data_IF_975457271696
#
_entry.id   IF_975457271696
#
_cell.length_a   1.000
_cell.length_b   1.000
_cell.length_c   1.000
_cell.angle_alpha   90.00
_cell.angle_beta   90.00
_cell.angle_gamma   90.00
#
_symmetry.space_group_name_H-M   'P 1'
#
loop_
_entity.id
_entity.type
_entity.pdbx_description
1 polymer ?
#
# COMPACT_ATOMS: atom_id res chain seq x y z
N UNK A 1 16.61 -2.06 11.20
CA UNK A 1 16.40 -1.10 11.26
C UNK A 1 17.73 -0.01 10.22
N UNK A 2 17.02 0.97 9.65
CA UNK A 2 17.82 1.82 8.56
C UNK A 2 17.47 3.13 8.75
N UNK A 3 18.55 4.15 9.23
CA UNK A 3 19.03 5.43 9.59
C UNK A 3 19.57 6.04 8.56
N UNK A 4 19.14 7.73 8.11
CA UNK A 4 19.59 8.09 6.95
C UNK A 4 19.39 9.64 8.09
N UNK A 5 20.89 10.50 7.11
CA UNK A 5 20.89 12.03 7.73
C UNK A 5 21.00 12.70 6.43
N UNK A 6 20.75 13.88 6.48
CA UNK A 6 20.89 14.48 5.24
C UNK A 6 21.27 15.92 5.28
N UNK A 7 21.03 17.05 4.31
CA UNK A 7 21.55 18.20 4.27
C UNK A 7 20.23 19.05 4.05
N UNK A 8 20.23 20.60 4.98
CA UNK A 8 18.94 21.56 4.64
C UNK A 8 18.09 21.16 5.26
N UNK A 9 16.49 21.44 5.33
CA UNK A 9 15.57 21.37 6.54
C UNK A 9 14.68 19.93 5.85
N UNK A 10 14.53 19.79 5.04
CA UNK A 10 13.69 18.68 4.39
C UNK A 10 13.64 17.48 4.73
N UNK A 11 12.85 16.96 5.15
CA UNK A 11 12.93 15.54 5.35
C UNK A 11 12.90 14.30 4.23
N UNK A 12 12.33 14.83 3.14
CA UNK A 12 11.29 14.06 2.00
C UNK A 12 13.00 13.16 1.46
N UNK A 13 14.04 13.78 1.37
CA UNK A 13 15.49 12.95 1.30
C UNK A 13 15.68 11.85 1.84
N UNK A 14 15.77 12.03 2.91
CA UNK A 14 16.22 11.05 3.98
C UNK A 14 14.90 10.30 4.13
N UNK A 15 14.10 10.49 4.17
CA UNK A 15 12.91 9.50 4.08
C UNK A 15 12.84 8.45 2.76
N UNK A 16 13.04 9.36 1.42
CA UNK A 16 13.54 8.54 0.18
C UNK A 16 14.41 7.30 1.29
N UNK A 17 15.85 7.62 1.13
CA UNK A 17 16.83 7.42 1.67
C UNK A 17 16.78 6.29 2.10
N UNK A 18 15.61 6.32 3.41
CA UNK A 18 15.45 4.89 4.08
C UNK A 18 14.58 3.91 3.76
N UNK A 19 13.70 4.14 3.30
CA UNK A 19 12.83 3.22 2.25
C UNK A 19 13.26 2.35 1.51
N UNK A 20 14.10 3.47 0.56
CA UNK A 20 14.97 2.50 -0.70
C UNK A 20 16.16 1.66 -0.08
N UNK A 21 16.74 2.15 0.80
CA UNK A 21 17.63 1.19 1.52
C UNK A 21 17.51 -0.31 1.71
N UNK A 22 15.88 -0.06 2.57
CA UNK A 22 14.97 -0.97 3.29
C UNK A 22 14.70 -1.68 2.58
N UNK A 23 13.89 -1.37 1.14
CA UNK A 23 13.60 -2.06 0.12
C UNK A 23 14.65 -3.45 -0.32
N UNK A 24 15.99 -2.52 -0.55
CA UNK A 24 17.25 -3.37 -1.35
C UNK A 24 17.86 -4.58 -0.73
N UNK A 25 17.57 -4.20 0.78
CA UNK A 25 18.00 -5.02 1.87
C UNK A 25 16.68 -6.22 1.51
N UNK A 26 15.90 -6.18 2.24
CA UNK A 26 14.84 -7.06 1.81
C UNK A 26 14.86 -7.96 0.07
N UNK A 27 14.85 -7.17 -0.68
CA UNK A 27 14.79 -7.35 -2.40
C UNK A 27 16.12 -8.54 -2.22
N UNK A 28 17.22 -8.18 -1.79
CA UNK A 28 18.76 -8.47 -2.14
C UNK A 28 18.44 -10.32 -1.33
N UNK A 29 17.53 -10.30 -0.24
CA UNK A 29 17.10 -11.40 0.53
C UNK A 29 16.01 -12.44 0.18
N UNK A 30 15.34 -11.95 -0.83
CA UNK A 30 13.85 -12.28 -1.61
C UNK A 30 12.83 -12.14 -0.43
N UNK A 31 13.05 -11.26 0.19
CA UNK A 31 11.98 -10.72 1.52
C UNK A 31 11.44 -9.84 1.11
N UNK A 32 10.36 -9.52 1.73
CA UNK A 32 9.46 -8.32 1.58
C UNK A 32 9.57 -7.47 3.37
N UNK A 33 9.81 -6.29 2.63
CA UNK A 33 9.93 -5.33 3.67
C UNK A 33 8.34 -4.78 4.04
N UNK A 34 8.60 -4.95 4.97
CA UNK A 34 7.42 -4.40 6.14
C UNK A 34 7.68 -3.47 7.14
N UNK A 35 7.27 -2.21 6.99
CA UNK A 35 7.42 -0.75 8.09
C UNK A 35 6.66 -1.05 9.50
N UNK A 36 7.49 -1.25 10.14
CA UNK A 36 6.94 -1.32 11.94
C UNK A 36 7.06 0.07 12.41
N UNK A 37 7.94 1.35 12.49
CA UNK A 37 7.75 2.46 12.72
C UNK A 37 8.73 3.47 12.07
N UNK A 38 8.11 4.67 11.57
CA UNK A 38 9.00 5.70 10.82
C UNK A 38 8.87 7.00 11.75
N UNK A 39 10.46 7.25 12.45
CA UNK A 39 10.37 8.67 12.83
C UNK A 39 10.91 9.75 11.58
N UNK A 40 10.74 10.76 11.67
CA UNK A 40 11.74 11.74 10.62
C UNK A 40 11.63 13.38 11.68
N UNK A 41 12.89 13.28 11.66
CA UNK A 41 12.75 14.90 11.91
C UNK A 41 13.81 15.78 11.55
N UNK A 42 12.52 16.92 10.81
CA UNK A 42 13.08 17.80 9.87
C UNK A 42 14.57 18.75 10.52
N UNK A 43 15.42 18.81 9.68
CA UNK A 43 16.34 20.25 10.04
C UNK A 43 16.39 21.00 10.44
N UNK A 44 17.21 21.72 11.46
CA UNK A 44 16.67 23.12 11.80
C UNK A 44 18.58 23.66 11.86
N UNK A 45 17.92 24.90 11.31
CA UNK A 45 19.19 25.98 11.31
C UNK A 45 19.92 25.87 12.02
N UNK A 46 21.18 25.03 13.01
CA UNK A 46 22.40 25.91 14.01
C UNK A 46 22.12 24.79 14.81
N UNK A 47 21.10 23.55 14.47
CA UNK A 47 21.10 22.81 15.56
C UNK A 47 21.06 21.31 15.27
N UNK A 48 20.15 21.11 14.16
CA UNK A 48 20.49 19.55 13.56
C UNK A 48 19.94 19.18 12.30
N UNK A 49 20.58 18.45 11.29
CA UNK A 49 20.51 18.19 10.08
C UNK A 49 19.15 17.45 10.22
N UNK A 50 18.44 17.23 8.86
CA UNK A 50 17.29 16.16 8.68
C UNK A 50 17.92 14.99 8.93
N UNK A 51 17.09 14.29 9.88
CA UNK A 51 17.09 12.43 10.00
C UNK A 51 15.67 11.71 9.51
N UNK A 52 16.38 10.73 9.19
CA UNK A 52 14.99 9.95 9.30
C UNK A 52 15.13 8.12 10.17
N UNK A 53 14.73 7.85 10.44
CA UNK A 53 14.91 5.98 11.30
C UNK A 53 13.72 4.94 11.15
N UNK A 54 13.98 4.67 10.29
CA UNK A 54 13.31 3.51 9.86
C UNK A 54 13.41 2.19 10.56
N UNK A 55 12.05 2.11 10.93
CA UNK A 55 12.28 0.35 11.99
C UNK A 55 11.45 -0.57 10.47
N UNK A 56 11.80 -1.83 10.14
CA UNK A 56 10.84 -2.71 9.58
C UNK A 56 11.25 -3.78 9.88
N UNK A 57 10.35 -4.97 9.57
CA UNK A 57 10.61 -6.24 9.54
C UNK A 57 10.91 -6.94 7.80
N UNK A 58 11.83 -7.79 7.58
CA UNK A 58 11.89 -8.66 7.13
C UNK A 58 11.24 -10.15 6.72
N UNK A 59 10.13 -10.16 6.25
CA UNK A 59 9.45 -11.00 5.70
C UNK A 59 9.03 -12.00 4.84
N UNK A 60 8.82 -13.24 4.91
CA UNK A 60 8.75 -14.11 3.31
C UNK A 60 7.40 -13.60 3.10
N UNK A 61 7.80 -13.82 1.69
CA UNK A 61 6.36 -13.82 1.06
C UNK A 61 5.35 -14.61 0.83
N UNK A 62 4.47 -14.40 1.38
CA UNK A 62 2.96 -15.35 2.10
C UNK A 62 3.14 -15.04 3.99
N UNK A 63 4.07 -14.46 4.21
CA UNK A 63 3.93 -14.81 5.69
C UNK A 63 2.52 -13.90 6.15
N UNK A 64 1.88 -14.62 6.98
CA UNK A 64 0.53 -13.73 8.00
C UNK A 64 0.74 -12.85 8.49
N UNK A 65 1.90 -12.65 9.03
CA UNK A 65 2.17 -11.50 9.41
C UNK A 65 2.19 -10.15 8.15
N UNK A 66 2.45 -10.32 6.85
CA UNK A 66 2.07 -8.97 5.96
C UNK A 66 0.59 -8.36 5.64
N UNK A 67 -0.42 -9.01 6.02
CA UNK A 67 -1.62 -8.85 6.35
C UNK A 67 -2.27 -8.08 7.51
N UNK A 68 -1.04 -7.86 8.67
CA UNK A 68 -1.33 -7.81 10.11
C UNK A 68 -1.28 -5.85 9.89
N UNK A 69 -2.41 -5.21 10.33
CA UNK A 69 -1.32 -3.59 10.45
C UNK A 69 -0.67 -3.52 11.57
N UNK A 70 0.72 -2.92 11.06
CA UNK A 70 1.48 -2.83 12.60
C UNK A 70 2.23 -1.38 11.89
N UNK A 71 1.66 -0.61 11.88
CA UNK A 71 2.00 0.78 12.19
C UNK A 71 1.40 0.99 13.51
N UNK A 72 3.25 1.29 14.34
CA UNK A 72 2.16 1.76 15.59
C UNK A 72 3.08 3.26 15.13
N UNK A 73 1.47 3.78 15.63
CA UNK A 73 1.56 5.13 15.52
C UNK A 73 2.77 5.90 16.66
N UNK A 74 3.86 7.06 16.12
CA UNK A 74 4.43 8.07 16.66
C UNK A 74 3.85 8.81 15.74
N UNK A 75 3.11 9.52 16.65
CA UNK A 75 3.10 10.97 16.11
C UNK A 75 2.07 12.11 15.26
N UNK A 76 1.49 11.04 14.23
CA UNK A 76 0.50 11.73 13.48
C UNK A 76 -0.69 10.98 13.51
N UNK A 77 -1.74 11.89 13.29
CA UNK A 77 -3.44 11.25 13.53
C UNK A 77 -3.37 10.60 11.94
N UNK A 78 -3.35 9.39 11.74
CA UNK A 78 -3.75 8.67 10.49
C UNK A 78 -5.11 7.65 10.97
N UNK A 79 -5.86 8.29 11.13
CA UNK A 79 -7.42 7.78 10.54
C UNK A 79 -7.35 6.75 9.05
N UNK A 80 -6.58 5.74 9.45
CA UNK A 80 -7.06 4.58 8.23
C UNK A 80 -7.64 3.67 9.12
N UNK A 81 -8.99 4.16 9.24
CA UNK A 81 -9.76 3.03 8.99
C UNK A 81 -10.10 2.93 7.43
N UNK A 82 -9.11 2.54 6.91
CA UNK A 82 -9.54 1.63 5.77
C UNK A 82 -9.29 0.02 5.44
N UNK A 83 -10.20 -0.85 5.16
CA UNK A 83 -10.04 -1.90 4.20
C UNK A 83 -8.97 -1.92 3.45
N UNK A 84 -7.39 -2.29 3.71
CA UNK A 84 -6.47 -1.97 2.80
C UNK A 84 -6.90 -2.92 1.47
N UNK A 85 -7.77 -2.23 0.64
CA UNK A 85 -7.64 -2.85 -0.63
C UNK A 85 -6.17 -2.68 -1.42
N UNK A 86 -5.54 -3.68 -1.63
CA UNK A 86 -3.97 -3.07 -2.16
C UNK A 86 -4.38 -3.19 -3.76
N UNK A 87 -4.14 -2.24 -4.55
CA UNK A 87 -4.18 -1.60 -5.99
C UNK A 87 -3.13 -2.02 -6.24
N UNK A 88 -2.11 -3.24 -6.50
CA UNK A 88 -1.28 -3.13 -7.26
C UNK A 88 -1.21 -2.87 -8.70
N UNK A 89 -0.31 -1.89 -8.95
CA UNK A 89 -0.38 -1.32 -10.27
C UNK A 89 0.82 -2.43 -10.95
N UNK A 90 0.15 -3.41 -12.03
CA UNK A 90 0.86 -3.99 -12.89
C UNK A 90 -0.11 -3.87 -13.55
N UNK A 91 0.05 -4.10 -14.78
CA UNK A 91 -0.73 -4.12 -16.37
C UNK A 91 -1.28 -5.53 -16.59
N UNK A 92 -1.23 -6.63 -15.11
CA UNK A 92 -2.23 -7.89 -15.89
C UNK A 92 -3.77 -7.82 -15.13
N UNK A 93 -3.84 -7.08 -14.02
CA UNK A 93 -5.13 -6.55 -13.42
C UNK A 93 -6.67 -6.54 -13.90
N UNK A 94 -6.51 -6.18 -15.57
CA UNK A 94 -7.96 -5.84 -16.02
C UNK A 94 -8.75 -6.87 -16.27
N UNK A 95 -8.43 -7.63 -15.98
CA UNK A 95 -9.58 -9.06 -16.40
C UNK A 95 -9.91 -9.93 -15.36
N UNK A 96 -8.85 -9.67 -14.08
CA UNK A 96 -9.47 -9.75 -12.71
C UNK A 96 -10.53 -8.78 -11.91
N UNK A 97 -10.59 -7.77 -12.39
CA UNK A 97 -11.42 -6.81 -12.06
C UNK A 97 -12.79 -7.11 -12.97
N UNK A 98 -13.05 -7.30 -14.11
CA UNK A 98 -13.93 -7.64 -15.07
C UNK A 98 -14.61 -9.07 -14.57
N UNK A 99 -14.33 -10.08 -14.35
CA UNK A 99 -14.89 -11.02 -13.84
C UNK A 99 -15.80 -10.95 -12.52
N UNK A 100 -14.78 -9.92 -11.46
CA UNK A 100 -15.36 -9.44 -10.53
C UNK A 100 -16.89 -8.96 -10.19
N UNK A 101 -16.79 -7.75 -12.02
CA UNK A 101 -17.90 -7.16 -11.78
C UNK A 101 -19.11 -8.40 -12.18
N UNK A 102 -18.76 -9.20 -13.07
CA UNK A 102 -19.77 -9.49 -13.79
C UNK A 102 -20.21 -10.65 -12.36
N UNK A 103 -19.38 -11.33 -11.45
CA UNK A 103 -20.05 -11.49 -10.15
C UNK A 103 -21.16 -11.10 -9.49
N UNK A 104 -20.65 -9.15 -9.38
CA UNK A 104 -21.67 -8.26 -8.63
C UNK A 104 -22.63 -8.26 -9.18
N UNK A 105 -23.12 -8.45 -10.55
CA UNK A 105 -24.18 -7.82 -11.17
C UNK A 105 -25.08 -9.36 -11.22
N UNK A 106 -24.51 -10.31 -11.27
CA UNK A 106 -25.22 -11.90 -10.88
C UNK A 106 -25.97 -11.67 -9.25
N UNK A 107 -24.91 -11.50 -8.38
CA UNK A 107 -25.57 -11.12 -7.11
C UNK A 107 -26.99 -10.09 -7.48
N UNK A 108 -26.52 -9.12 -7.33
CA UNK A 108 -27.72 -8.21 -7.86
C UNK A 108 -28.94 -8.53 -8.45
N UNK A 109 -29.04 -9.49 -9.68
CA UNK A 109 -29.96 -9.60 -10.03
C UNK A 109 -30.92 -11.26 -8.92
N UNK A 110 -29.55 -11.78 -8.76
CA UNK A 110 -29.97 -12.83 -7.80
C UNK A 110 -30.81 -12.33 -6.50
N UNK A 111 -31.00 -11.00 -6.25
CA UNK A 111 -31.23 -10.39 -4.99
C UNK A 111 -32.13 -9.97 -5.36
N UNK A 112 -32.74 -9.39 -6.52
CA UNK A 112 -34.22 -9.33 -7.38
C UNK A 112 -33.69 -7.87 -7.33
N UNK A 113 -32.88 -7.33 -7.07
CA UNK A 113 -32.67 -5.41 -7.04
C UNK A 113 -32.53 -5.21 -8.94
N UNK A 114 -31.97 -6.31 -9.42
CA UNK A 114 -32.06 -6.43 -11.66
C UNK A 114 -32.70 -6.80 -11.58
N UNK A 115 -33.64 -6.03 -12.98
CA UNK A 115 -34.65 -7.21 -13.46
C UNK A 115 -33.61 -7.72 -14.62
N UNK A 116 -33.94 -8.88 -15.37
CA UNK A 116 -33.34 -9.97 -16.22
C UNK A 116 -32.96 -8.91 -17.46
N UNK A 117 -33.37 -7.86 -17.88
CA UNK A 117 -33.37 -6.82 -18.77
C UNK A 117 -31.96 -5.76 -18.40
N UNK A 118 -32.03 -5.23 -17.54
CA UNK A 118 -30.81 -4.42 -16.96
C UNK A 118 -29.67 -5.32 -16.86
N UNK A 119 -29.80 -6.11 -16.39
CA UNK A 119 -28.27 -7.02 -15.63
C UNK A 119 -28.16 -7.60 -17.44
N UNK A 120 -28.46 -7.50 -18.38
CA UNK A 120 -28.14 -8.30 -19.76
C UNK A 120 -27.43 -7.07 -20.72
N UNK A 121 -28.11 -5.50 -20.38
CA UNK A 121 -27.59 -4.29 -20.84
C UNK A 121 -26.34 -4.18 -20.49
N UNK A 122 -26.36 -4.25 -18.83
CA UNK A 122 -24.55 -4.08 -17.96
C UNK A 122 -23.85 -5.19 -18.21
N UNK A 123 -24.44 -6.48 -18.78
CA UNK A 123 -23.08 -7.23 -19.11
C UNK A 123 -22.67 -6.83 -19.95
N UNK A 124 -23.62 -7.14 -21.11
CA UNK A 124 -22.84 -6.30 -22.90
C UNK A 124 -22.14 -4.94 -22.44
N UNK A 125 -22.22 -4.27 -21.47
CA UNK A 125 -21.96 -2.80 -21.59
C UNK A 125 -20.40 -2.87 -20.82
N UNK A 126 -20.23 -4.34 -19.99
CA UNK A 126 -19.19 -4.68 -19.41
C UNK A 126 -18.27 -5.68 -20.44
N UNK A 127 -18.62 -6.38 -21.15
CA UNK A 127 -18.14 -7.38 -22.31
C UNK A 127 -17.53 -6.56 -23.65
N UNK A 128 -17.87 -5.53 -23.31
CA UNK A 128 -17.14 -4.86 -24.98
C UNK A 128 -16.20 -3.92 -24.57
N UNK A 129 -16.02 -3.24 -23.18
CA UNK A 129 -14.98 -2.52 -23.12
C UNK A 129 -13.79 -3.63 -22.44
#
# INVERSE_FOLDING_TARGET
MVTSSGAGFSTASVRENVFQKASEYCESKGLVMMPVSFNAEPGRMGRNAPSADLVFRALKPGDPELGRPNLRESDEKLDISHDINIKTDQPAVKKADLYEELIRLNELKEKGILTEEEFQIQKEKLLSN
#
